data_IF_497549696949
#
_entry.id   IF_497549696949
#
_cell.length_a   1.000
_cell.length_b   1.000
_cell.length_c   1.000
_cell.angle_alpha   90.00
_cell.angle_beta   90.00
_cell.angle_gamma   90.00
#
_symmetry.space_group_name_H-M   'P 1'
#
loop_
_entity.id
_entity.type
_entity.pdbx_description
1 polymer ?
#
# COMPACT_ATOMS: atom_id res chain seq x y z
N UNK A 1 -6.05 14.87 -5.08
CA UNK A 1 -5.03 13.86 -5.90
C UNK A 1 -4.29 13.10 -4.88
N UNK A 2 -4.52 11.51 -4.61
CA UNK A 2 -3.24 11.22 -3.63
C UNK A 2 -2.04 10.84 -4.39
N UNK A 3 -0.61 11.08 -3.58
CA UNK A 3 0.56 10.46 -3.84
C UNK A 3 0.69 9.59 -3.60
N UNK A 4 1.23 8.47 -4.38
CA UNK A 4 2.05 7.25 -4.13
C UNK A 4 3.42 7.20 -3.78
N UNK A 5 4.58 7.33 -3.33
CA UNK A 5 5.76 7.46 -3.45
C UNK A 5 6.58 6.26 -3.04
N UNK A 6 7.38 6.42 -3.77
CA UNK A 6 8.26 4.71 -4.28
C UNK A 6 9.56 5.49 -3.42
N UNK A 7 10.21 5.36 -2.21
CA UNK A 7 11.64 5.25 -2.00
C UNK A 7 12.72 4.34 -1.89
N UNK A 8 14.12 4.69 -2.53
CA UNK A 8 14.77 3.48 -2.30
C UNK A 8 15.93 3.78 -0.93
N UNK A 9 16.10 3.22 -0.22
CA UNK A 9 17.26 3.69 0.71
C UNK A 9 17.68 2.15 0.93
N UNK A 10 19.22 2.26 0.94
CA UNK A 10 20.38 1.06 1.32
C UNK A 10 19.80 -0.24 0.58
N UNK A 11 19.11 -0.02 -0.84
CA UNK A 11 18.53 -1.37 -1.65
C UNK A 11 17.00 -1.73 -1.40
N UNK A 12 16.64 -1.07 -0.08
CA UNK A 12 15.29 -1.39 0.49
C UNK A 12 14.24 0.08 -0.42
N UNK A 13 13.23 -1.07 -0.33
CA UNK A 13 12.07 0.00 -1.32
C UNK A 13 11.25 0.06 0.51
N UNK A 14 10.63 1.68 0.24
CA UNK A 14 9.25 2.01 1.28
C UNK A 14 8.60 2.52 -0.06
N UNK A 15 7.31 2.09 0.52
CA UNK A 15 5.93 2.86 0.14
C UNK A 15 5.35 3.39 0.64
N UNK A 16 4.99 5.11 -0.26
CA UNK A 16 4.52 5.81 1.27
C UNK A 16 3.38 7.00 0.31
N UNK A 17 2.31 6.81 1.42
CA UNK A 17 1.24 7.57 0.68
C UNK A 17 0.47 8.88 1.75
N UNK A 18 -0.26 9.57 1.55
CA UNK A 18 -0.69 10.49 2.00
C UNK A 18 -2.47 10.95 2.42
N UNK A 19 -3.35 10.57 2.70
CA UNK A 19 -4.76 11.32 2.05
C UNK A 19 -4.79 12.66 1.98
N UNK A 20 -3.84 13.09 3.12
CA UNK A 20 -4.12 14.62 3.70
C UNK A 20 -3.20 14.86 2.20
N UNK A 21 -2.95 14.81 1.18
CA UNK A 21 -2.13 15.34 -0.24
C UNK A 21 -3.70 15.01 -1.10
N UNK A 22 -4.44 14.77 -0.81
CA UNK A 22 -5.68 14.96 -1.83
C UNK A 22 -6.85 16.44 -1.45
N UNK A 23 -7.29 16.09 -2.60
CA UNK A 23 -8.46 17.55 -2.10
C UNK A 23 -9.32 17.24 -1.44
N UNK A 24 -10.29 17.93 -0.89
CA UNK A 24 -10.99 18.09 0.46
C UNK A 24 -12.55 17.50 -0.29
N UNK A 25 -12.74 16.90 -1.23
CA UNK A 25 -13.65 16.00 -1.75
C UNK A 25 -13.09 14.63 -1.68
N UNK A 26 -11.79 14.53 -1.42
CA UNK A 26 -11.55 12.99 -1.24
C UNK A 26 -12.16 12.03 -0.13
N UNK A 27 -12.74 11.11 -0.19
CA UNK A 27 -13.03 10.11 0.71
C UNK A 27 -12.81 8.57 0.92
N UNK A 28 -12.52 8.19 1.56
CA UNK A 28 -12.08 6.65 1.49
C UNK A 28 -13.08 6.35 1.72
N UNK A 29 -13.64 5.06 0.77
CA UNK A 29 -14.40 3.86 1.28
C UNK A 29 -14.41 3.09 2.22
N UNK A 30 -15.15 2.63 3.57
CA UNK A 30 -14.22 1.68 4.74
C UNK A 30 -14.17 0.27 4.26
N UNK A 31 -14.98 -0.06 3.19
CA UNK A 31 -14.42 -1.22 2.60
C UNK A 31 -13.50 -1.38 2.05
N UNK A 32 -13.08 -0.80 0.92
CA UNK A 32 -11.60 -0.12 0.22
C UNK A 32 -10.31 -0.02 1.75
N UNK A 33 -10.64 0.63 3.11
CA UNK A 33 -9.97 0.92 3.89
C UNK A 33 -9.08 -0.12 4.58
N UNK A 34 -10.53 -1.00 4.39
CA UNK A 34 -10.40 -2.32 4.96
C UNK A 34 -9.72 -3.47 4.47
N UNK A 35 -9.73 -3.48 3.20
CA UNK A 35 -9.39 -4.23 2.33
C UNK A 35 -7.72 -3.87 2.02
N UNK A 36 -7.21 -2.38 2.40
CA UNK A 36 -5.78 -2.27 2.35
C UNK A 36 -5.18 -2.84 3.13
N UNK A 37 -5.69 -2.88 4.66
CA UNK A 37 -5.62 -2.95 6.12
C UNK A 37 -5.28 -4.22 5.96
N UNK A 38 -6.11 -5.45 5.50
CA UNK A 38 -6.22 -6.87 5.20
C UNK A 38 -4.69 -7.48 4.36
N UNK A 39 -4.40 -6.60 3.08
CA UNK A 39 -3.20 -7.31 2.28
C UNK A 39 -2.21 -6.23 3.06
N UNK A 40 -1.87 -5.44 3.44
CA UNK A 40 -0.73 -4.69 4.75
C UNK A 40 -0.85 -6.22 5.83
N UNK A 41 -1.55 -6.98 6.30
CA UNK A 41 -1.37 -7.99 7.24
C UNK A 41 -0.81 -9.35 6.41
N UNK A 42 -1.65 -9.31 5.36
CA UNK A 42 -0.74 -10.51 4.88
C UNK A 42 0.46 -10.48 4.08
N UNK A 43 0.77 -9.38 3.95
CA UNK A 43 2.03 -8.71 3.46
C UNK A 43 3.51 -8.93 4.69
N UNK A 44 2.63 -8.54 5.49
CA UNK A 44 3.55 -8.61 7.11
C UNK A 44 4.14 -10.09 7.31
N UNK A 45 2.75 -11.30 7.62
CA UNK A 45 2.65 -12.41 7.46
C UNK A 45 3.85 -13.05 6.52
N UNK A 46 3.40 -13.23 5.51
CA UNK A 46 4.29 -13.26 4.15
C UNK A 46 6.29 -12.86 4.17
N UNK A 47 6.27 -11.58 5.19
CA UNK A 47 7.38 -11.22 5.64
C UNK A 47 7.78 -10.29 4.19
N UNK A 48 6.91 -9.98 3.44
CA UNK A 48 7.57 -9.11 2.70
C UNK A 48 7.16 -7.69 2.75
N UNK A 49 7.02 -7.28 4.10
CA UNK A 49 7.19 -5.73 4.45
C UNK A 49 7.40 -6.19 6.02
N UNK A 50 7.92 -5.20 6.88
CA UNK A 50 8.06 -5.36 8.18
C UNK A 50 6.73 -4.95 8.95
N UNK A 51 6.97 -5.57 9.94
CA UNK A 51 5.04 -5.44 11.14
C UNK A 51 5.09 -4.35 11.30
N UNK A 52 5.87 -3.00 11.41
CA UNK A 52 5.73 -1.51 11.70
C UNK A 52 5.48 -1.36 10.69
N UNK A 53 4.95 -1.55 9.81
CA UNK A 53 4.22 -0.75 8.45
C UNK A 53 3.34 0.05 8.75
N UNK A 54 2.47 0.85 8.16
CA UNK A 54 1.49 1.51 8.54
C UNK A 54 0.41 1.32 7.92
N UNK A 55 -0.81 1.62 7.94
CA UNK A 55 -1.87 1.21 6.87
C UNK A 55 -2.90 2.39 7.60
N UNK A 56 -3.00 3.35 8.23
CA UNK A 56 -3.54 3.92 8.84
C UNK A 56 -4.81 4.82 8.11
N UNK A 57 -5.86 5.45 8.52
CA UNK A 57 -6.67 6.07 7.48
C UNK A 57 -6.33 7.12 7.07
N UNK A 58 -5.54 7.48 7.06
CA UNK A 58 -4.77 8.91 6.19
C UNK A 58 -3.16 8.46 5.86
N UNK A 59 -2.44 7.71 6.56
CA UNK A 59 -1.06 7.71 6.15
C UNK A 59 -0.78 6.06 6.46
N UNK A 60 -0.03 6.08 4.90
CA UNK A 60 0.48 4.41 4.53
C UNK A 60 2.09 4.85 4.49
N UNK A 61 2.69 3.16 5.08
CA UNK A 61 3.92 3.35 4.63
C UNK A 61 4.27 1.85 5.20
N UNK A 62 4.77 1.62 4.03
CA UNK A 62 4.81 -0.04 3.76
C UNK A 62 6.76 -0.05 3.24
N UNK A 63 7.15 -0.82 4.27
CA UNK A 63 8.56 -1.06 4.97
C UNK A 63 9.48 -2.01 4.27
N UNK A 64 10.84 -1.96 3.84
CA UNK A 64 11.72 -3.30 3.64
C UNK A 64 11.10 -4.37 2.71
N UNK A 65 10.24 -3.44 1.22
CA UNK A 65 10.60 -4.23 0.27
C UNK A 65 11.97 -4.47 -0.77
N UNK A 66 12.58 -5.81 -0.77
CA UNK A 66 13.37 -6.43 -1.22
C UNK A 66 13.77 -6.32 -2.83
N UNK A 67 12.39 -5.86 -3.22
CA UNK A 67 12.39 -6.25 -5.04
C UNK A 67 11.69 -5.05 -5.71
N UNK A 68 12.37 -4.55 -6.62
CA UNK A 68 11.98 -3.35 -7.37
C UNK A 68 10.52 -3.42 -8.08
N UNK A 69 11.00 -4.46 -8.94
CA UNK A 69 9.58 -4.22 -9.74
C UNK A 69 8.31 -4.92 -9.04
N UNK A 70 8.18 -5.55 -7.34
CA UNK A 70 7.27 -5.45 -7.16
C UNK A 70 6.99 -4.64 -6.29
N UNK A 71 7.88 -3.70 -5.21
CA UNK A 71 7.35 -2.46 -4.64
C UNK A 71 6.98 -1.72 -5.99
N UNK A 72 6.97 -1.41 -7.05
CA UNK A 72 6.30 -0.71 -8.06
C UNK A 72 4.89 -1.35 -8.22
N UNK A 73 5.11 -2.32 -8.29
CA UNK A 73 3.40 -3.46 -8.61
C UNK A 73 2.27 -2.92 -6.94
N UNK A 74 3.13 -2.83 -6.28
CA UNK A 74 2.20 -2.49 -4.68
C UNK A 74 1.70 -1.34 -4.98
N UNK A 75 2.67 -0.37 -5.31
CA UNK A 75 2.85 0.81 -5.06
C UNK A 75 1.15 1.38 -6.07
N UNK A 76 1.51 0.83 -7.49
CA UNK A 76 0.45 0.82 -8.36
C UNK A 76 -0.77 0.18 -7.72
N UNK A 77 -0.54 -0.87 -7.13
CA UNK A 77 -1.99 -1.45 -6.44
C UNK A 77 -2.32 -0.25 -4.97
N UNK A 78 -1.97 -0.16 -4.24
CA UNK A 78 -2.40 1.05 -3.10
C UNK A 78 -2.99 2.29 -4.09
N UNK A 79 -2.01 2.67 -5.17
CA UNK A 79 -2.87 4.09 -5.78
C UNK A 79 -4.07 3.34 -6.59
N UNK A 80 -4.09 2.35 -7.25
CA UNK A 80 -5.88 1.99 -7.59
C UNK A 80 -6.65 2.14 -6.52
N UNK A 81 -6.20 1.00 -5.42
CA UNK A 81 -7.06 1.33 -4.08
C UNK A 81 -7.60 2.69 -3.43
N UNK A 82 -6.70 3.17 -3.10
CA UNK A 82 -7.21 4.95 -2.86
C UNK A 82 -8.38 5.64 -3.61
N UNK A 83 -7.80 5.22 -4.96
CA UNK A 83 -9.12 5.50 -6.02
C UNK A 83 -10.34 4.62 -5.91
N UNK A 84 -10.36 3.88 -5.40
CA UNK A 84 -11.66 2.74 -5.40
C UNK A 84 -11.61 1.54 -5.86
N UNK A 85 -10.62 1.47 -6.83
CA UNK A 85 -9.80 0.30 -6.98
C UNK A 85 -9.21 -0.94 -6.28
N UNK A 86 -9.90 -1.23 -5.14
CA UNK A 86 -8.72 -2.76 -4.67
C UNK A 86 -8.64 -3.74 -5.56
N UNK A 87 -8.82 -3.92 -6.69
CA UNK A 87 -8.86 -4.93 -7.38
C UNK A 87 -7.02 -5.64 -7.85
N UNK A 88 -6.58 -4.52 -8.24
CA UNK A 88 -4.54 -4.58 -8.25
C UNK A 88 -4.26 -5.07 -7.35
N UNK A 89 -4.80 -4.03 -6.10
CA UNK A 89 -3.96 -4.32 -5.08
C UNK A 89 -4.29 -5.87 -4.61
N UNK A 90 -5.06 -6.25 -4.76
CA UNK A 90 -5.71 -7.84 -3.93
C UNK A 90 -5.19 -8.59 -4.68
N UNK A 91 -5.00 -8.60 -6.38
CA UNK A 91 -4.19 -9.29 -6.99
C UNK A 91 -2.62 -9.41 -6.68
N UNK A 92 -1.96 -8.77 -6.36
CA UNK A 92 -0.67 -8.13 -6.33
C UNK A 92 -0.19 -9.29 -5.20
N UNK A 93 -1.49 -9.60 -3.72
CA UNK A 93 -0.93 -10.29 -2.93
C UNK A 93 -0.87 -11.97 -3.30
N UNK A 94 0.42 -12.34 -2.79
CA UNK A 94 0.69 -13.83 -3.51
C UNK A 94 -1.00 -14.21 -2.38
N UNK A 95 -1.74 -14.92 -3.01
CA UNK A 95 -2.81 -15.52 -2.42
C UNK A 95 -2.17 -17.03 -1.51
N UNK A 96 -2.61 -17.21 -0.42
CA UNK A 96 -1.77 -18.25 0.38
C UNK A 96 -2.65 -19.73 -0.68
N UNK A 97 -1.79 -20.05 -0.69
CA UNK A 97 -2.20 -21.91 -1.59
C UNK A 97 -2.77 -22.52 0.22
#
# INVERSE_FOLDING_TARGET
MVFVGLECQAQLWTIKADTLTADSSFSLDDHIGEGIRRVVAELVRSREIRPDSLAGPVYYAWYDLHFEPRSRELAAGLHAALYGDLGPLTRAVPQAL
#
